data_IF_108207487561
#
_entry.id   IF_108207487561
#
_cell.length_a   1.000
_cell.length_b   1.000
_cell.length_c   1.000
_cell.angle_alpha   90.00
_cell.angle_beta   90.00
_cell.angle_gamma   90.00
#
_symmetry.space_group_name_H-M   'P 1'
#
loop_
_entity.id
_entity.type
_entity.pdbx_description
1 polymer ?
#
# COMPACT_ATOMS: atom_id res chain seq x y z
N UNK A 1 -9.16 7.12 10.59
CA UNK A 1 -9.03 8.21 9.48
C UNK A 1 -9.78 9.68 10.00
N UNK A 2 -10.98 9.83 9.76
CA UNK A 2 -11.40 11.02 10.68
C UNK A 2 -11.86 10.40 12.00
N UNK A 3 -11.27 11.15 13.16
CA UNK A 3 -11.54 11.65 14.50
C UNK A 3 -10.78 10.87 15.30
N UNK A 4 -9.77 10.81 14.75
CA UNK A 4 -7.87 10.02 15.88
C UNK A 4 -6.77 11.36 15.29
N UNK A 5 -6.26 11.46 16.74
CA UNK A 5 -5.19 12.15 16.84
C UNK A 5 -4.21 11.83 15.94
N UNK A 6 -3.91 10.78 15.44
CA UNK A 6 -2.70 10.14 14.89
C UNK A 6 -3.28 9.17 13.43
N UNK A 7 -2.74 9.00 12.69
CA UNK A 7 -3.42 7.82 11.82
C UNK A 7 -2.05 6.96 11.39
N UNK A 8 -1.71 5.78 11.57
CA UNK A 8 -0.80 5.31 11.30
C UNK A 8 -0.48 4.23 10.05
N UNK A 9 0.21 5.08 9.18
CA UNK A 9 0.14 4.51 7.55
C UNK A 9 0.82 3.91 7.06
N UNK A 10 1.00 2.68 6.33
CA UNK A 10 2.05 2.09 5.87
C UNK A 10 1.58 1.38 4.03
N UNK A 11 2.53 1.23 3.45
CA UNK A 11 1.74 0.60 1.93
C UNK A 11 2.09 -0.93 1.76
N UNK A 12 1.48 -1.78 1.27
CA UNK A 12 1.79 -2.84 0.85
C UNK A 12 1.74 -2.78 -0.74
N UNK A 13 2.83 -3.99 -1.15
CA UNK A 13 3.17 -4.44 -2.09
C UNK A 13 2.95 -5.30 -3.07
N UNK A 14 3.78 -6.69 -2.67
CA UNK A 14 3.94 -8.13 -3.26
C UNK A 14 2.62 -9.02 -2.82
N UNK A 15 2.24 -8.68 -1.90
CA UNK A 15 0.96 -9.84 -1.03
C UNK A 15 -0.13 -9.36 -1.66
N UNK A 16 -0.26 -8.22 -2.45
CA UNK A 16 -1.62 -7.92 -3.36
C UNK A 16 -1.86 -8.28 -4.68
N UNK A 17 -0.87 -8.84 -5.41
CA UNK A 17 -0.57 -8.62 -6.93
C UNK A 17 -0.96 -10.10 -6.72
N UNK A 18 -0.54 -11.30 -6.09
CA UNK A 18 -0.78 -12.30 -5.98
C UNK A 18 -2.33 -12.57 -6.17
N UNK A 19 -3.02 -11.84 -4.96
CA UNK A 19 -4.52 -12.11 -4.69
C UNK A 19 -5.74 -11.39 -5.68
N UNK A 20 -4.61 -10.84 -6.17
CA UNK A 20 -6.22 -9.91 -7.74
C UNK A 20 -5.45 -9.86 -8.45
N UNK A 21 -6.33 -10.51 -9.14
CA UNK A 21 -5.14 -10.95 -11.00
C UNK A 21 -5.90 -9.40 -11.93
N UNK A 22 -5.22 -8.91 -12.95
CA UNK A 22 -5.73 -8.15 -13.55
C UNK A 22 -5.85 -8.68 -14.83
N UNK A 23 -7.62 -8.33 -15.31
CA UNK A 23 -7.30 -8.20 -17.35
C UNK A 23 -7.91 -7.26 -17.78
N UNK A 24 -6.83 -6.23 -18.64
CA UNK A 24 -7.07 -5.39 -18.95
C UNK A 24 -6.30 -5.28 -20.03
N UNK A 25 -7.12 -5.20 -21.14
CA UNK A 25 -6.55 -5.34 -23.37
C UNK A 25 -7.19 -3.94 -23.58
N UNK A 26 -6.35 -3.04 -24.08
CA UNK A 26 -4.80 -3.79 -24.46
C UNK A 26 -4.03 -3.95 -23.13
N UNK A 27 -2.79 -4.68 -23.12
CA UNK A 27 -2.17 -4.89 -22.01
C UNK A 27 -1.51 -4.01 -21.36
N UNK A 28 -1.23 -3.25 -20.40
CA UNK A 28 -0.42 -2.27 -19.96
C UNK A 28 0.87 -2.05 -20.27
N UNK A 29 1.84 -0.96 -20.54
CA UNK A 29 3.26 -1.17 -20.72
C UNK A 29 3.71 -1.04 -19.37
N UNK A 30 3.34 -0.50 -18.28
CA UNK A 30 3.35 -0.31 -16.82
C UNK A 30 1.61 -0.34 -15.69
N UNK A 31 2.54 -1.59 -14.57
CA UNK A 31 1.21 -1.42 -13.95
C UNK A 31 1.65 -0.79 -12.34
N UNK A 32 1.28 -0.22 -11.85
CA UNK A 32 1.54 0.76 -10.67
C UNK A 32 0.43 0.36 -9.71
N UNK A 33 0.91 -0.50 -8.53
CA UNK A 33 -0.54 -1.08 -7.42
C UNK A 33 0.51 0.08 -5.99
N UNK A 34 -0.81 0.58 -5.46
CA UNK A 34 -0.68 1.48 -4.14
C UNK A 34 -1.89 0.92 -3.29
N UNK A 35 -1.69 0.07 -2.07
CA UNK A 35 -2.42 -0.51 -1.09
C UNK A 35 -2.05 -0.15 0.54
N UNK A 36 -3.03 1.19 0.69
CA UNK A 36 -2.61 1.92 2.14
C UNK A 36 -3.44 1.19 3.54
N UNK A 37 -2.34 0.46 3.96
CA UNK A 37 -2.77 0.09 4.98
C UNK A 37 -3.16 1.44 6.46
N UNK A 38 -3.71 1.35 7.04
CA UNK A 38 -4.09 2.59 7.94
C UNK A 38 -4.74 2.07 9.49
N UNK A 39 -4.00 2.37 10.62
CA UNK A 39 -5.06 2.27 11.96
C UNK A 39 -4.87 3.58 12.66
N UNK A 40 -6.20 4.24 13.75
CA UNK A 40 -6.08 5.40 14.42
C UNK A 40 -5.29 4.83 15.54
N UNK A 41 -4.57 5.67 15.55
CA UNK A 41 -3.90 6.07 17.49
C UNK A 41 -4.29 7.40 18.05
N UNK A 42 -4.61 6.82 18.98
CA UNK A 42 -4.39 8.56 20.38
C UNK A 42 -2.89 8.86 20.29
N UNK A 43 -2.14 8.34 20.04
CA UNK A 43 -0.83 8.44 20.74
C UNK A 43 0.67 8.82 19.23
N UNK A 44 1.16 9.68 19.03
CA UNK A 44 2.16 9.60 18.00
C UNK A 44 3.30 8.49 17.85
N UNK A 45 3.40 7.61 16.87
CA UNK A 45 4.27 6.27 16.53
C UNK A 45 5.58 6.87 15.60
N UNK A 46 6.90 6.61 16.47
CA UNK A 46 7.75 6.75 15.89
C UNK A 46 8.22 5.62 14.86
N UNK A 47 8.18 5.58 13.35
CA UNK A 47 8.28 4.41 12.69
C UNK A 47 9.27 5.19 11.60
N UNK A 48 10.32 4.17 10.90
CA UNK A 48 10.68 4.60 9.69
C UNK A 48 10.20 4.85 8.42
N UNK A 49 11.05 5.65 7.89
CA UNK A 49 10.22 6.27 6.64
C UNK A 49 10.21 5.27 5.74
N UNK A 50 9.22 4.78 5.13
CA UNK A 50 8.96 3.70 4.06
C UNK A 50 9.56 4.28 2.75
N UNK A 51 10.54 2.83 2.10
CA UNK A 51 11.14 3.41 0.69
C UNK A 51 10.30 3.02 -0.28
N UNK A 52 9.85 3.99 -0.81
CA UNK A 52 8.51 4.19 -1.47
C UNK A 52 9.10 3.57 -2.76
N UNK A 53 10.44 3.71 -3.25
CA UNK A 53 11.00 3.66 -4.26
C UNK A 53 11.80 1.94 -4.38
N UNK A 54 11.90 1.20 -3.41
CA UNK A 54 12.16 -0.01 -3.08
C UNK A 54 10.42 -0.51 -3.08
N UNK A 55 9.45 -0.01 -3.03
CA UNK A 55 7.90 -0.25 -2.68
C UNK A 55 7.42 -0.75 -4.04
N UNK A 56 7.72 0.37 -4.86
CA UNK A 56 7.12 0.38 -6.06
C UNK A 56 8.26 1.02 -7.09
N UNK A 57 8.59 -0.27 -7.97
CA UNK A 57 10.07 0.48 -8.79
C UNK A 57 9.56 1.57 -9.96
N UNK A 58 8.57 0.49 -9.98
CA UNK A 58 7.85 0.81 -11.74
C UNK A 58 7.84 2.86 -12.13
N UNK A 59 8.47 3.23 -13.48
CA UNK A 59 8.87 4.22 -13.78
C UNK A 59 7.58 4.29 -15.02
N UNK A 60 6.97 5.32 -14.91
CA UNK A 60 5.22 5.67 -15.97
C UNK A 60 5.93 5.71 -17.49
N UNK A 61 5.75 4.61 -18.15
CA UNK A 61 6.10 4.93 -19.61
C UNK A 61 4.72 4.02 -20.11
N UNK A 62 4.46 4.40 -21.63
CA UNK A 62 3.63 4.30 -22.42
C UNK A 62 1.60 4.52 -21.17
N UNK A 63 1.26 3.53 -22.17
CA UNK A 63 -0.35 2.97 -21.68
C UNK A 63 0.05 2.52 -20.08
N UNK A 64 -0.09 3.24 -19.14
CA UNK A 64 0.08 2.74 -17.37
C UNK A 64 -1.54 2.64 -16.92
N UNK A 65 -1.17 1.52 -15.92
CA UNK A 65 -2.49 1.49 -15.33
C UNK A 65 -2.02 1.83 -13.85
N UNK A 66 -2.50 2.22 -12.86
CA UNK A 66 -2.68 2.72 -11.53
C UNK A 66 -4.01 2.39 -10.85
N UNK A 67 -4.06 1.40 -9.90
CA UNK A 67 -4.81 0.72 -8.89
C UNK A 67 -4.22 0.95 -7.76
N UNK A 68 -5.14 1.85 -6.75
CA UNK A 68 -5.25 2.75 -5.44
C UNK A 68 -6.51 1.84 -4.52
N UNK A 69 -5.69 1.38 -3.76
CA UNK A 69 -6.88 0.94 -2.70
C UNK A 69 -6.44 1.12 -1.46
N UNK A 70 -7.09 1.15 -0.36
CA UNK A 70 -6.47 1.49 1.15
C UNK A 70 -7.97 0.65 2.21
N UNK A 71 -7.13 0.00 3.35
CA UNK A 71 -7.98 -0.95 4.25
C UNK A 71 -7.45 -0.79 5.09
N UNK A 72 -8.22 -0.27 6.06
CA UNK A 72 -8.25 -0.25 7.71
C UNK A 72 -7.52 -1.51 8.65
N UNK A 73 -6.53 -1.19 9.23
CA UNK A 73 -5.66 -2.16 10.03
C UNK A 73 -6.48 -2.74 11.15
N UNK A 74 -6.72 -3.98 11.38
CA UNK A 74 -7.50 -4.43 12.52
C UNK A 74 -6.15 -5.41 13.18
N UNK A 75 -5.85 -5.19 14.60
CA UNK A 75 -4.85 -6.19 15.26
C UNK A 75 -5.30 -7.74 15.20
N UNK A 76 -4.30 -8.32 14.76
CA UNK A 76 -4.54 -9.57 14.70
C UNK A 76 -3.90 -10.54 13.90
N UNK A 77 -3.70 -9.72 12.44
CA UNK A 77 -3.16 -10.63 11.05
C UNK A 77 -1.49 -9.80 11.29
N UNK A 78 -0.80 -10.61 11.65
CA UNK A 78 0.87 -11.22 11.07
C UNK A 78 1.70 -10.08 12.12
N UNK A 79 2.29 -10.05 13.10
CA UNK A 79 3.67 -9.63 13.79
C UNK A 79 5.02 -9.63 13.32
N UNK A 80 4.66 -9.67 11.47
CA UNK A 80 6.01 -9.74 10.44
C UNK A 80 5.94 -8.48 9.92
N UNK A 81 5.27 -7.14 10.03
CA UNK A 81 5.51 -6.39 9.12
C UNK A 81 6.12 -4.94 9.48
N UNK A 82 6.71 -5.23 10.88
CA UNK A 82 6.70 -3.76 12.20
C UNK A 82 8.55 -4.44 12.86
N UNK A 83 8.95 -5.30 12.24
CA UNK A 83 10.62 -5.72 12.57
C UNK A 83 11.46 -4.95 11.83
#
# INVERSE_FOLDING_TARGET
MKDSNYNVITFQTYTYEDAASMDISPVPDTVIRVNMLWYPSDSFVEMKEPDLKSMNPAERSGFTVVEWGGEKYERGILSTLFR
#
